data_IF_202891317524
#
_entry.id   IF_202891317524
#
_cell.length_a   1.000
_cell.length_b   1.000
_cell.length_c   1.000
_cell.angle_alpha   90.00
_cell.angle_beta   90.00
_cell.angle_gamma   90.00
#
_symmetry.space_group_name_H-M   'P 1'
#
loop_
_entity.id
_entity.type
_entity.pdbx_description
1 polymer ?
#
# COMPACT_ATOMS: atom_id res chain seq x y z
N UNK A 1 -41.28 -26.20 -23.93
CA UNK A 1 -40.76 -24.83 -24.04
C UNK A 1 -40.43 -24.90 -22.66
N UNK A 2 -39.48 -24.35 -22.61
CA UNK A 2 -38.30 -24.25 -21.23
C UNK A 2 -38.12 -22.95 -21.41
N UNK A 3 -38.69 -21.92 -20.58
CA UNK A 3 -37.85 -20.43 -20.64
C UNK A 3 -36.72 -20.50 -19.64
N UNK A 4 -35.39 -20.11 -19.92
CA UNK A 4 -34.26 -19.52 -19.49
C UNK A 4 -34.42 -18.04 -19.08
N UNK A 5 -34.92 -18.05 -18.26
CA UNK A 5 -34.38 -16.39 -17.47
C UNK A 5 -32.81 -16.31 -17.04
N UNK A 6 -32.37 -15.63 -18.09
CA UNK A 6 -30.89 -15.19 -17.92
C UNK A 6 -30.98 -13.77 -17.00
N UNK A 7 -30.24 -14.19 -15.62
CA UNK A 7 -29.98 -13.09 -14.69
C UNK A 7 -29.17 -12.30 -15.72
N UNK A 8 -29.14 -10.97 -16.02
CA UNK A 8 -28.26 -10.04 -16.58
C UNK A 8 -27.30 -9.77 -15.62
N UNK A 9 -26.24 -10.32 -15.38
CA UNK A 9 -25.28 -9.57 -14.65
C UNK A 9 -24.96 -8.28 -14.48
N UNK A 10 -25.68 -7.43 -15.08
CA UNK A 10 -25.58 -5.78 -15.35
C UNK A 10 -26.05 -4.96 -14.19
N UNK A 11 -27.55 -6.36 -13.83
CA UNK A 11 -28.34 -5.86 -12.65
C UNK A 11 -27.86 -6.10 -11.21
N UNK A 12 -26.92 -7.09 -11.03
CA UNK A 12 -25.99 -7.24 -9.69
C UNK A 12 -25.61 -6.42 -9.24
N UNK A 13 -24.71 -6.11 -10.65
CA UNK A 13 -23.55 -4.97 -10.13
C UNK A 13 -24.47 -3.78 -9.72
N UNK A 14 -25.91 -2.93 -10.80
CA UNK A 14 -26.47 -1.93 -9.93
C UNK A 14 -26.89 -2.07 -8.57
N UNK A 15 -27.46 -3.42 -8.82
CA UNK A 15 -27.83 -3.30 -6.92
C UNK A 15 -27.00 -3.28 -5.59
N UNK A 16 -25.89 -4.05 -6.26
CA UNK A 16 -24.30 -3.80 -5.34
C UNK A 16 -23.84 -2.28 -5.20
N UNK A 17 -24.06 -1.33 -5.98
CA UNK A 17 -23.56 -0.21 -5.90
C UNK A 17 -24.90 0.79 -5.12
N UNK A 18 -25.91 0.21 -5.63
CA UNK A 18 -27.51 0.81 -4.34
C UNK A 18 -27.44 0.82 -3.34
N UNK A 19 -27.11 -0.89 -2.86
CA UNK A 19 -26.56 -1.52 -1.35
C UNK A 19 -25.72 -0.06 -0.70
N UNK A 20 -24.55 0.00 -1.07
CA UNK A 20 -23.16 0.88 -0.58
C UNK A 20 -23.70 2.18 -0.57
N UNK A 21 -24.80 2.31 -1.51
CA UNK A 21 -24.48 3.68 -1.16
C UNK A 21 -26.00 4.06 -0.22
N UNK A 22 -26.69 3.06 -0.15
CA UNK A 22 -27.68 3.14 1.30
C UNK A 22 -26.89 2.82 2.16
N UNK A 23 -26.26 2.32 2.48
CA UNK A 23 -25.01 1.95 3.92
C UNK A 23 -24.74 3.67 4.43
N UNK A 24 -23.78 3.82 3.58
CA UNK A 24 -23.03 5.18 3.31
C UNK A 24 -24.11 6.50 3.79
N UNK A 25 -25.76 5.97 3.13
CA UNK A 25 -26.55 7.19 4.05
C UNK A 25 -27.19 6.83 5.27
N UNK A 26 -27.09 5.81 5.64
CA UNK A 26 -27.71 5.09 6.97
C UNK A 26 -26.52 5.59 7.87
N UNK A 27 -25.09 5.92 7.71
CA UNK A 27 -24.04 6.20 8.54
C UNK A 27 -23.93 7.43 8.62
N UNK A 28 -24.32 8.62 7.34
CA UNK A 28 -24.87 9.66 7.89
C UNK A 28 -25.92 10.19 8.50
N UNK A 29 -27.01 9.71 7.98
CA UNK A 29 -28.37 9.86 8.78
C UNK A 29 -28.28 9.48 10.66
N UNK A 30 -27.17 8.36 10.63
CA UNK A 30 -26.95 7.66 12.55
C UNK A 30 -26.02 8.90 13.16
N UNK A 31 -25.26 9.66 12.36
CA UNK A 31 -24.65 11.00 12.68
C UNK A 31 -25.13 12.06 13.68
N UNK A 32 -26.08 11.59 14.26
CA UNK A 32 -27.23 12.25 15.90
C UNK A 32 -27.68 11.58 16.68
N UNK A 33 -27.18 10.80 17.18
CA UNK A 33 -27.44 10.15 18.86
C UNK A 33 -26.11 9.83 18.90
N UNK A 34 -25.47 9.85 20.28
CA UNK A 34 -24.10 9.26 21.18
C UNK A 34 -25.00 8.01 21.92
N UNK A 35 -24.89 6.69 20.85
CA UNK A 35 -25.15 5.44 21.43
C UNK A 35 -24.26 5.11 21.88
N UNK A 36 -24.09 5.19 23.52
CA UNK A 36 -22.60 4.49 24.35
C UNK A 36 -22.56 3.30 23.70
N UNK A 37 -21.80 2.96 22.55
CA UNK A 37 -21.25 1.29 22.08
C UNK A 37 -20.41 1.59 23.24
N UNK A 38 -19.98 0.35 23.99
CA UNK A 38 -19.00 -0.23 24.74
C UNK A 38 -18.23 -0.57 24.09
N UNK A 39 -16.93 -0.17 23.44
CA UNK A 39 -15.93 -0.28 22.54
C UNK A 39 -15.32 -0.96 23.12
N UNK A 40 -15.20 -2.60 22.67
CA UNK A 40 -14.61 -3.65 22.89
C UNK A 40 -12.89 -2.92 23.45
N UNK A 41 -12.81 -3.42 24.88
CA UNK A 41 -11.85 -2.50 25.39
C UNK A 41 -10.89 -3.69 24.87
N UNK A 42 -9.74 -3.74 24.18
CA UNK A 42 -8.46 -4.47 23.58
C UNK A 42 -7.66 -3.92 24.86
N UNK A 43 -7.35 -5.06 25.64
CA UNK A 43 -6.48 -4.17 27.02
C UNK A 43 -5.23 -3.92 26.28
N UNK A 44 -4.59 -2.91 26.58
CA UNK A 44 -3.44 -2.13 26.41
C UNK A 44 -1.94 -3.23 26.68
N UNK A 45 -2.34 -4.08 27.50
CA UNK A 45 -1.18 -5.07 28.21
C UNK A 45 -1.09 -6.25 26.80
N UNK A 46 -2.39 -6.49 25.97
CA UNK A 46 -2.23 -7.04 24.64
C UNK A 46 -1.55 -6.82 23.46
N UNK A 47 -1.88 -5.55 23.70
CA UNK A 47 -1.26 -4.45 22.39
C UNK A 47 0.00 -4.17 22.71
N UNK A 48 0.46 -4.73 23.99
CA UNK A 48 1.89 -4.06 24.45
C UNK A 48 2.48 -5.61 24.04
N UNK A 49 2.05 -6.58 24.48
CA UNK A 49 2.81 -7.72 24.45
C UNK A 49 2.89 -8.46 22.79
N UNK A 50 1.65 -8.03 21.99
CA UNK A 50 1.95 -8.11 20.60
C UNK A 50 3.15 -7.21 19.50
N UNK A 51 2.84 -5.97 20.44
CA UNK A 51 4.28 -5.05 20.00
C UNK A 51 5.50 -5.46 20.20
N UNK A 52 5.88 -6.20 21.19
CA UNK A 52 7.14 -6.57 22.19
C UNK A 52 7.49 -7.90 21.07
N UNK A 53 6.36 -8.94 21.02
CA UNK A 53 6.75 -10.27 19.76
C UNK A 53 7.10 -9.60 18.96
N UNK A 54 6.41 -8.60 18.22
CA UNK A 54 7.20 -7.91 16.77
C UNK A 54 7.97 -7.48 16.60
N UNK A 55 8.50 -6.76 17.32
CA UNK A 55 9.94 -5.88 17.92
C UNK A 55 10.85 -7.48 17.98
N UNK A 56 11.13 -8.15 18.59
CA UNK A 56 11.60 -9.27 18.85
C UNK A 56 12.30 -9.91 17.37
N UNK A 57 11.18 -10.32 16.79
CA UNK A 57 10.80 -10.87 15.42
C UNK A 57 11.50 -9.72 14.59
N UNK A 58 11.56 -9.17 14.49
CA UNK A 58 11.90 -7.60 13.46
C UNK A 58 13.82 -7.37 13.75
N UNK A 59 14.00 -7.84 15.14
CA UNK A 59 15.39 -7.60 15.47
C UNK A 59 16.09 -8.94 15.07
N UNK A 60 15.73 -9.85 14.79
CA UNK A 60 16.36 -11.34 14.28
C UNK A 60 16.18 -11.11 13.25
N UNK A 61 15.76 -10.32 12.04
CA UNK A 61 15.88 -10.59 10.66
C UNK A 61 16.11 -8.94 9.95
N UNK A 62 16.54 -8.11 10.88
CA UNK A 62 16.87 -6.91 10.30
C UNK A 62 17.88 -6.86 9.11
N UNK A 63 18.74 -7.76 9.96
CA UNK A 63 19.95 -8.03 8.25
C UNK A 63 19.74 -8.28 7.17
N UNK A 64 18.71 -9.66 7.39
CA UNK A 64 17.69 -10.15 5.96
C UNK A 64 17.23 -9.04 5.38
N UNK A 65 16.75 -8.01 6.07
CA UNK A 65 15.60 -7.27 5.39
C UNK A 65 16.09 -6.30 4.66
N UNK A 66 17.24 -5.53 5.19
CA UNK A 66 18.47 -4.69 3.91
C UNK A 66 18.95 -5.63 3.03
N UNK A 67 19.15 -6.73 2.91
CA UNK A 67 19.42 -7.58 1.91
C UNK A 67 17.93 -7.89 0.78
N UNK A 68 16.93 -7.81 1.72
CA UNK A 68 15.64 -8.13 0.87
C UNK A 68 15.38 -6.46 0.08
N UNK A 69 15.60 -5.49 0.56
CA UNK A 69 15.17 -4.01 0.28
C UNK A 69 16.14 -3.63 -1.06
N UNK A 70 17.59 -4.16 -0.95
CA UNK A 70 18.31 -4.08 -2.18
C UNK A 70 17.79 -5.26 -3.73
N UNK A 71 17.33 -6.35 -3.60
CA UNK A 71 16.92 -7.16 -4.10
C UNK A 71 15.89 -6.47 -4.91
N UNK A 72 15.22 -6.00 -4.05
CA UNK A 72 13.67 -5.30 -4.57
C UNK A 72 13.89 -4.59 -5.43
N UNK A 73 14.82 -3.53 -4.72
CA UNK A 73 15.65 -2.53 -5.68
C UNK A 73 15.93 -2.86 -7.19
N UNK A 74 16.50 -4.15 -7.36
CA UNK A 74 16.73 -4.81 -8.73
C UNK A 74 15.37 -5.39 -9.36
N UNK A 75 14.56 -5.41 -8.57
CA UNK A 75 13.45 -6.25 -9.20
C UNK A 75 12.51 -5.31 -9.75
N UNK A 76 12.66 -3.88 -9.43
CA UNK A 76 11.61 -3.04 -9.89
C UNK A 76 12.52 -2.15 -10.86
N UNK A 77 13.90 -1.76 -11.32
CA UNK A 77 14.75 -2.22 -12.20
C UNK A 77 14.12 -2.86 -13.38
N UNK A 78 14.30 -4.43 -12.99
CA UNK A 78 13.70 -5.20 -14.30
C UNK A 78 12.44 -4.94 -14.90
N UNK A 79 11.44 -4.86 -14.11
CA UNK A 79 10.06 -4.24 -14.22
C UNK A 79 9.96 -2.80 -15.05
N UNK A 80 10.65 -1.76 -14.69
CA UNK A 80 10.97 -1.05 -15.33
C UNK A 80 11.45 -1.08 -16.80
N UNK A 81 12.34 -1.76 -16.75
CA UNK A 81 13.14 -1.88 -18.69
C UNK A 81 12.13 -3.45 -19.18
N UNK A 82 11.51 -3.92 -18.97
CA UNK A 82 10.47 -5.07 -19.56
C UNK A 82 9.40 -4.48 -20.02
N UNK A 83 9.08 -3.22 -19.19
CA UNK A 83 7.98 -2.36 -19.97
C UNK A 83 8.05 -1.53 -20.36
N UNK A 84 9.54 -0.84 -21.41
CA UNK A 84 10.14 -0.32 -21.91
C UNK A 84 9.87 1.58 -21.21
N UNK A 85 9.67 1.46 -19.99
CA UNK A 85 9.85 2.73 -19.03
C UNK A 85 11.37 3.06 -18.75
N UNK A 86 11.78 4.06 -18.68
CA UNK A 86 13.18 4.60 -18.29
C UNK A 86 13.28 5.16 -16.66
N UNK A 87 13.88 4.68 -16.26
CA UNK A 87 13.72 5.21 -15.08
C UNK A 87 14.99 6.27 -15.15
N UNK A 88 14.65 7.46 -14.66
CA UNK A 88 15.48 8.52 -14.61
C UNK A 88 15.89 8.94 -13.44
N UNK A 89 15.84 8.58 -11.98
CA UNK A 89 16.30 8.41 -10.99
C UNK A 89 16.21 7.67 -10.09
N UNK A 90 16.78 7.54 -9.13
CA UNK A 90 16.81 6.12 -7.78
C UNK A 90 17.48 6.45 -7.07
N UNK A 91 17.14 6.78 -5.56
CA UNK A 91 17.85 7.34 -4.75
C UNK A 91 17.26 6.11 -3.43
N UNK A 92 18.31 5.44 -2.34
CA UNK A 92 17.47 4.80 -1.51
C UNK A 92 18.29 5.16 -0.38
N UNK A 93 17.78 5.51 1.18
CA UNK A 93 18.40 6.23 2.13
C UNK A 93 17.50 5.13 3.04
N UNK A 94 18.49 4.79 4.07
CA UNK A 94 17.80 4.68 5.68
C UNK A 94 17.28 5.64 6.71
N UNK A 95 16.29 5.68 7.05
CA UNK A 95 15.63 6.78 7.44
C UNK A 95 14.87 6.07 9.10
N UNK A 96 15.08 7.12 10.03
CA UNK A 96 14.04 6.82 11.32
C UNK A 96 13.02 7.22 11.52
N UNK A 97 11.84 6.93 11.58
CA UNK A 97 10.64 7.43 12.08
C UNK A 97 9.89 7.29 13.17
N UNK A 98 9.47 8.32 13.79
CA UNK A 98 8.47 7.90 15.14
C UNK A 98 7.78 7.12 15.23
N UNK A 99 7.38 6.03 16.02
CA UNK A 99 6.08 5.25 15.48
C UNK A 99 5.42 5.43 17.38
N UNK A 100 4.91 6.03 17.57
CA UNK A 100 4.01 6.88 18.61
C UNK A 100 4.82 6.24 20.11
N UNK A 101 4.41 5.97 20.98
CA UNK A 101 5.03 5.33 22.32
C UNK A 101 5.93 4.34 22.46
N UNK A 102 6.34 3.32 21.23
CA UNK A 102 6.95 2.38 21.17
C UNK A 102 8.81 2.26 20.53
N UNK A 103 8.65 3.88 19.98
CA UNK A 103 9.93 3.90 20.09
C UNK A 103 10.29 4.50 18.02
N UNK A 104 11.35 4.71 18.16
CA UNK A 104 11.94 5.10 16.38
C UNK A 104 11.88 3.05 15.96
N UNK A 105 11.51 3.97 14.67
CA UNK A 105 11.48 2.39 13.22
C UNK A 105 12.12 2.95 12.24
N UNK A 106 13.40 2.14 12.66
CA UNK A 106 14.51 2.46 11.01
C UNK A 106 13.55 1.66 9.83
N UNK A 107 13.52 2.19 8.80
CA UNK A 107 13.13 2.14 7.70
C UNK A 107 14.07 2.28 6.72
N UNK A 108 13.70 1.85 5.44
CA UNK A 108 14.35 2.17 3.98
C UNK A 108 13.61 3.08 3.44
N UNK A 109 13.68 4.17 2.21
CA UNK A 109 13.17 4.71 2.16
C UNK A 109 13.88 5.04 0.37
N UNK A 110 12.96 4.58 -0.25
CA UNK A 110 13.54 4.26 -1.83
C UNK A 110 12.55 5.13 -2.53
N UNK A 111 13.03 6.05 -3.27
CA UNK A 111 12.12 7.33 -4.22
C UNK A 111 12.74 6.69 -5.76
N UNK A 112 12.11 6.56 -6.25
CA UNK A 112 12.19 5.99 -8.23
C UNK A 112 11.13 7.48 -9.22
N UNK A 113 11.98 7.62 -9.55
CA UNK A 113 11.32 8.62 -10.86
C UNK A 113 11.46 7.74 -12.51
N UNK A 114 10.13 7.41 -12.95
CA UNK A 114 9.60 6.33 -14.31
C UNK A 114 9.08 7.64 -15.30
N UNK A 115 9.87 7.50 -16.19
CA UNK A 115 9.55 8.47 -17.55
C UNK A 115 9.35 6.96 -18.50
N UNK A 116 7.90 7.57 -19.20
CA UNK A 116 7.13 6.71 -20.38
C UNK A 116 5.87 7.56 -20.93
N UNK A 117 5.16 6.20 -21.47
CA UNK A 117 3.94 6.92 -21.91
C UNK A 117 2.96 6.19 -20.61
N UNK A 118 1.95 6.93 -20.21
CA UNK A 118 1.13 7.08 -19.24
C UNK A 118 0.53 5.18 -19.26
N UNK A 119 0.38 4.69 -20.07
CA UNK A 119 -0.38 3.21 -19.67
C UNK A 119 0.93 2.34 -19.38
N UNK A 120 1.81 2.11 -20.02
CA UNK A 120 2.80 2.03 -19.01
C UNK A 120 3.92 1.86 -17.88
N UNK A 121 3.19 2.92 -17.22
CA UNK A 121 3.97 3.45 -15.78
C UNK A 121 2.67 2.97 -15.05
N UNK A 122 1.76 3.12 -15.40
CA UNK A 122 0.60 2.38 -14.93
C UNK A 122 0.60 0.68 -14.33
N UNK A 123 1.03 0.13 -15.37
CA UNK A 123 1.46 -0.94 -15.57
C UNK A 123 2.95 -1.93 -14.95
N UNK A 124 3.38 -0.66 -14.81
CA UNK A 124 4.95 -0.68 -13.82
C UNK A 124 4.49 -0.69 -12.34
N UNK A 125 3.83 0.23 -12.54
CA UNK A 125 3.53 0.57 -10.91
C UNK A 125 2.15 -0.55 -10.31
N UNK A 126 1.63 -1.28 -10.87
CA UNK A 126 0.87 -2.42 -10.47
C UNK A 126 1.80 -3.62 -10.27
N UNK A 127 2.52 -4.01 -10.88
CA UNK A 127 3.85 -5.16 -10.68
C UNK A 127 5.00 -4.57 -10.15
N UNK A 128 5.30 -3.40 -9.60
CA UNK A 128 5.68 -2.68 -8.35
C UNK A 128 5.33 -3.12 -7.79
N UNK A 129 3.73 -2.97 -7.15
CA UNK A 129 2.83 -3.35 -5.54
C UNK A 129 2.83 -4.76 -5.67
N UNK A 130 2.97 -5.35 -6.88
CA UNK A 130 3.37 -7.21 -6.72
C UNK A 130 4.54 -7.55 -5.90
N UNK A 131 5.47 -6.65 -6.47
CA UNK A 131 6.71 -6.55 -5.65
C UNK A 131 6.56 -6.82 -4.47
N UNK A 132 5.88 -5.55 -3.86
CA UNK A 132 5.95 -4.68 -2.14
C UNK A 132 5.17 -6.32 -1.71
N UNK A 133 6.30 -6.92 -0.88
CA UNK A 133 5.50 -7.84 0.10
C UNK A 133 5.03 -6.99 1.57
N UNK A 134 4.55 -7.60 2.84
CA UNK A 134 3.28 -7.29 3.50
C UNK A 134 4.36 -6.14 4.60
N UNK A 135 6.27 -5.83 4.09
CA UNK A 135 6.77 -5.18 4.69
C UNK A 135 7.07 -3.32 4.58
N UNK A 136 6.72 -3.57 2.97
CA UNK A 136 7.07 -2.72 2.66
C UNK A 136 5.44 -1.82 1.77
N UNK A 137 5.40 -0.57 1.94
CA UNK A 137 4.58 0.26 2.03
C UNK A 137 4.67 1.55 0.46
N UNK A 138 3.60 1.46 -0.41
CA UNK A 138 4.15 2.96 -1.17
C UNK A 138 3.54 4.18 -0.37
N UNK A 139 4.25 4.76 -0.04
CA UNK A 139 4.22 6.05 0.52
C UNK A 139 3.99 7.34 0.18
N UNK A 140 4.12 7.67 -1.15
CA UNK A 140 4.28 8.74 -2.19
C UNK A 140 3.90 8.36 -3.06
N UNK A 141 2.67 9.16 -4.26
CA UNK A 141 2.94 8.73 -5.28
C UNK A 141 2.49 9.83 -6.11
N UNK A 142 3.13 10.63 -7.37
CA UNK A 142 3.13 11.85 -7.61
C UNK A 142 2.83 11.21 -9.02
N UNK A 143 1.70 11.50 -10.10
CA UNK A 143 2.08 11.37 -11.61
C UNK A 143 1.69 13.05 -12.30
N UNK A 144 2.99 13.20 -13.16
CA UNK A 144 3.14 14.46 -13.65
C UNK A 144 3.17 14.36 -15.00
N UNK A 145 2.17 14.90 -16.14
CA UNK A 145 3.38 14.65 -17.48
C UNK A 145 2.31 15.67 -18.42
N UNK A 146 2.88 15.29 -19.71
CA UNK A 146 1.90 15.78 -21.07
C UNK A 146 1.13 15.11 -22.06
N UNK A 147 0.88 14.85 -22.96
CA UNK A 147 0.21 13.78 -24.01
C UNK A 147 1.57 12.80 -24.40
N UNK A 148 2.76 13.91 -24.37
CA UNK A 148 3.60 12.93 -24.99
C UNK A 148 4.64 12.19 -23.95
N UNK A 149 4.53 12.74 -22.67
CA UNK A 149 5.89 12.02 -21.62
C UNK A 149 5.12 11.88 -20.34
N UNK A 150 5.48 11.23 -19.66
CA UNK A 150 4.53 11.40 -18.07
C UNK A 150 5.45 10.65 -17.27
N UNK A 151 5.58 11.46 -16.02
CA UNK A 151 6.98 11.31 -15.26
C UNK A 151 5.84 10.65 -14.25
N UNK A 152 6.24 8.97 -13.54
CA UNK A 152 5.78 9.03 -12.24
C UNK A 152 7.04 8.93 -11.26
N UNK A 153 6.98 9.84 -9.52
CA UNK A 153 7.45 9.84 -8.81
C UNK A 153 6.97 8.63 -7.72
N UNK A 154 7.40 7.93 -7.29
CA UNK A 154 7.04 6.77 -6.32
C UNK A 154 8.28 7.28 -5.24
N UNK A 155 7.51 6.89 -3.91
CA UNK A 155 8.09 6.81 -2.49
C UNK A 155 7.81 5.70 -2.35
N UNK A 156 8.88 4.61 -1.76
CA UNK A 156 8.54 3.26 -1.05
C UNK A 156 9.45 3.49 -0.03
N UNK A 157 8.45 2.83 1.13
CA UNK A 157 9.17 2.77 2.21
C UNK A 157 9.35 0.98 2.76
N UNK A 158 10.40 0.76 3.64
CA UNK A 158 10.24 -0.21 3.68
C UNK A 158 10.66 -0.89 5.58
N UNK A 159 10.01 -1.41 6.50
CA UNK A 159 10.60 -1.22 7.70
C UNK A 159 11.67 -2.09 7.81
N UNK A 160 12.58 -1.97 8.07
CA UNK A 160 13.79 -2.76 8.57
C UNK A 160 13.87 -3.10 10.11
N UNK A 161 13.32 -2.05 11.13
CA UNK A 161 13.78 -2.87 12.59
C UNK A 161 12.96 -1.56 13.19
N UNK A 162 12.82 -1.87 14.81
CA UNK A 162 12.39 -1.13 15.90
C UNK A 162 13.52 -0.90 16.88
N UNK A 163 13.99 0.49 17.10
CA UNK A 163 15.26 0.68 17.99
C UNK A 163 14.23 0.24 19.52
#
# INVERSE_FOLDING_TARGET
>A
MKAKTQLRPDLILRALILLGLVLIVLILFTGLRPLKAKAPTVSIAVLQRQVADLQSTLKKRALPMEQEAEQKAIGIFAIAERNGVRLTNWSSKAAKQPFGAVGDVNMMRSSLELRGDRDRLVAVLDEIKQLLGATTLLTELELRGSEREWLLRVTISQLLSFS
#
